data_IF_189401249397
#
_entry.id   IF_189401249397
#
_cell.length_a   1.000
_cell.length_b   1.000
_cell.length_c   1.000
_cell.angle_alpha   90.00
_cell.angle_beta   90.00
_cell.angle_gamma   90.00
#
_symmetry.space_group_name_H-M   'P 1'
#
loop_
_entity.id
_entity.type
_entity.pdbx_description
1 polymer ?
#
# COMPACT_ATOMS: atom_id res chain seq x y z
N UNK A 1 72.88 30.02 45.59
CA UNK A 1 73.05 30.91 44.74
C UNK A 1 72.02 30.13 43.46
N UNK A 2 71.07 30.54 43.01
CA UNK A 2 70.14 31.58 42.69
C UNK A 2 68.69 30.94 43.13
N UNK A 3 67.68 31.49 44.03
CA UNK A 3 66.42 32.47 43.43
C UNK A 3 65.42 31.84 43.09
N UNK A 4 64.69 32.26 43.46
CA UNK A 4 62.69 32.15 43.96
C UNK A 4 62.50 32.90 42.14
N UNK A 5 61.39 32.10 41.68
CA UNK A 5 60.05 32.82 41.40
C UNK A 5 59.10 32.06 40.32
N UNK A 6 57.83 32.11 40.93
CA UNK A 6 56.80 32.53 39.95
C UNK A 6 56.80 31.34 37.99
N UNK A 7 55.97 29.88 38.54
CA UNK A 7 54.59 29.59 37.81
C UNK A 7 53.53 30.06 38.20
N UNK A 8 53.41 30.92 36.89
CA UNK A 8 51.97 31.77 36.55
C UNK A 8 50.85 30.80 35.92
N UNK A 9 50.30 30.52 36.46
CA UNK A 9 49.09 30.22 35.43
C UNK A 9 48.76 30.20 34.27
N UNK A 10 49.00 29.85 33.17
CA UNK A 10 48.36 30.18 31.26
C UNK A 10 47.67 29.47 31.19
N UNK A 11 46.05 30.70 31.34
CA UNK A 11 44.86 30.45 31.03
C UNK A 11 45.11 30.65 29.51
N UNK A 12 45.38 29.71 28.44
CA UNK A 12 45.68 29.47 27.39
C UNK A 12 44.44 28.94 26.79
N UNK A 13 42.95 29.05 26.57
CA UNK A 13 41.99 28.76 26.19
C UNK A 13 42.29 28.97 24.35
N UNK A 14 42.88 28.24 24.27
CA UNK A 14 43.11 27.31 22.37
C UNK A 14 41.76 27.68 21.82
N UNK A 15 41.32 28.47 21.17
CA UNK A 15 40.36 28.53 20.25
C UNK A 15 40.26 27.45 19.16
N UNK A 16 40.36 26.24 19.28
CA UNK A 16 40.15 25.29 18.02
C UNK A 16 39.48 25.74 16.64
N UNK A 17 39.59 26.16 15.54
CA UNK A 17 39.05 26.25 14.73
C UNK A 17 39.07 25.08 13.72
N UNK A 18 37.80 24.57 13.80
CA UNK A 18 37.47 22.99 13.19
C UNK A 18 36.72 23.61 12.01
N UNK A 19 37.26 22.71 10.51
CA UNK A 19 36.91 23.05 9.38
C UNK A 19 35.66 22.40 9.51
N UNK A 20 34.65 22.71 8.49
CA UNK A 20 33.20 22.73 8.41
C UNK A 20 32.78 20.85 8.17
N UNK A 21 33.82 19.96 7.68
CA UNK A 21 33.29 18.82 7.34
C UNK A 21 33.00 18.00 8.48
N UNK A 22 33.58 18.24 9.97
CA UNK A 22 33.52 17.36 10.86
C UNK A 22 32.19 17.76 12.24
N UNK A 23 31.35 18.73 11.66
CA UNK A 23 29.98 18.69 12.18
C UNK A 23 29.15 17.74 11.81
N UNK A 24 29.08 16.20 12.16
CA UNK A 24 27.99 15.86 12.38
C UNK A 24 28.31 14.61 13.86
N UNK A 25 26.95 15.37 14.52
CA UNK A 25 26.77 13.97 15.33
C UNK A 25 27.23 14.81 17.04
N UNK A 26 27.86 15.73 17.41
CA UNK A 26 27.94 15.33 19.00
C UNK A 26 28.17 17.03 19.95
N UNK A 27 27.94 18.12 18.90
CA UNK A 27 27.93 19.29 19.88
C UNK A 27 26.24 20.01 19.66
N UNK A 28 25.96 19.77 21.11
CA UNK A 28 24.39 20.12 21.02
C UNK A 28 24.82 21.59 21.79
N UNK A 29 23.26 22.89 21.19
CA UNK A 29 23.53 24.30 21.34
C UNK A 29 23.03 24.27 22.57
N UNK A 30 23.44 25.09 23.45
CA UNK A 30 22.54 25.67 24.88
C UNK A 30 22.06 26.82 24.42
N UNK A 31 20.67 27.30 23.80
CA UNK A 31 19.72 28.47 24.05
C UNK A 31 18.52 27.62 23.74
N UNK A 32 17.29 28.28 24.45
CA UNK A 32 16.23 27.72 25.21
C UNK A 32 15.05 27.39 23.93
N UNK A 33 15.68 27.75 22.58
CA UNK A 33 15.10 26.79 21.39
C UNK A 33 15.74 26.31 20.50
N UNK A 34 15.39 25.57 20.41
CA UNK A 34 16.43 23.68 19.35
C UNK A 34 16.19 23.94 18.03
N UNK A 35 16.38 25.53 17.65
CA UNK A 35 15.91 25.43 16.40
C UNK A 35 17.03 26.01 15.13
N UNK A 36 17.43 24.81 14.05
CA UNK A 36 18.60 24.98 13.46
C UNK A 36 18.67 26.38 12.87
N UNK A 37 19.63 26.97 12.89
CA UNK A 37 19.26 28.63 12.12
C UNK A 37 20.11 28.37 10.68
N UNK A 38 19.57 28.68 10.00
CA UNK A 38 20.15 28.87 8.31
C UNK A 38 20.79 29.85 7.96
N UNK A 39 22.57 29.50 7.73
CA UNK A 39 23.42 30.20 7.50
C UNK A 39 23.30 31.00 6.42
N UNK A 40 23.57 32.31 5.92
CA UNK A 40 23.16 32.58 4.96
C UNK A 40 24.92 33.73 4.76
N UNK A 41 25.11 32.94 3.53
CA UNK A 41 26.47 32.74 2.80
C UNK A 41 26.42 34.42 1.87
N UNK A 42 27.26 35.52 2.84
CA UNK A 42 27.38 36.79 2.12
C UNK A 42 29.13 36.78 1.91
N UNK A 43 29.69 37.00 0.60
CA UNK A 43 31.31 37.50 0.87
C UNK A 43 32.04 36.69 1.74
N UNK A 44 32.51 35.37 1.77
CA UNK A 44 33.04 34.29 2.44
C UNK A 44 33.17 34.33 3.80
N UNK A 45 32.27 34.90 4.58
CA UNK A 45 32.25 35.55 6.16
C UNK A 45 30.80 35.07 6.58
N UNK A 46 31.36 33.99 7.74
CA UNK A 46 29.96 33.66 8.61
C UNK A 46 29.84 34.33 9.59
N UNK A 47 28.24 35.13 9.26
CA UNK A 47 28.19 36.24 10.57
C UNK A 47 27.21 35.52 11.59
N UNK A 48 27.58 34.49 12.16
CA UNK A 48 26.89 33.85 13.18
C UNK A 48 26.94 34.24 14.76
N UNK A 49 26.35 34.44 15.54
CA UNK A 49 26.77 35.39 16.99
C UNK A 49 27.50 34.35 17.81
N UNK A 50 28.62 34.75 18.61
CA UNK A 50 29.34 34.19 19.46
C UNK A 50 29.23 33.31 20.07
N UNK A 51 28.83 32.19 19.35
CA UNK A 51 28.29 30.69 20.66
C UNK A 51 29.28 30.26 21.63
N UNK A 52 29.37 29.87 22.95
CA UNK A 52 30.20 29.28 23.27
C UNK A 52 29.89 27.84 23.51
N UNK A 53 30.64 27.13 22.28
CA UNK A 53 30.95 25.70 22.50
C UNK A 53 31.19 25.41 23.70
N UNK A 54 29.97 24.34 24.84
CA UNK A 54 30.41 23.59 25.74
C UNK A 54 30.89 22.27 25.32
N UNK A 55 31.48 21.54 25.84
CA UNK A 55 31.67 20.00 25.94
C UNK A 55 30.27 19.55 26.77
N UNK A 56 29.63 18.58 26.11
CA UNK A 56 28.68 18.01 26.99
C UNK A 56 29.06 18.07 28.47
N UNK A 57 29.98 17.41 29.28
CA UNK A 57 30.66 17.55 30.98
C UNK A 57 29.89 18.78 31.32
N UNK A 58 30.57 19.90 30.51
CA UNK A 58 30.60 21.26 31.01
C UNK A 58 28.98 21.69 30.80
N UNK A 59 28.50 21.02 30.31
CA UNK A 59 27.20 21.36 30.45
C UNK A 59 26.39 20.64 31.51
N UNK A 60 26.36 19.17 31.62
CA UNK A 60 25.95 18.74 32.62
C UNK A 60 26.18 19.04 34.38
N UNK A 61 27.36 19.39 34.33
CA UNK A 61 27.93 20.19 35.39
C UNK A 61 27.03 21.55 35.64
N UNK A 62 26.90 22.32 34.75
CA UNK A 62 26.52 23.86 34.54
C UNK A 62 24.89 23.67 35.23
N UNK A 63 23.85 22.42 34.59
CA UNK A 63 22.40 21.98 34.56
C UNK A 63 22.59 21.01 35.85
N UNK A 64 23.14 20.87 36.63
CA UNK A 64 23.36 20.15 37.71
C UNK A 64 23.44 21.13 38.79
N UNK A 65 24.28 22.22 38.64
CA UNK A 65 24.28 22.98 39.53
C UNK A 65 23.02 24.37 39.48
N UNK A 66 22.39 24.37 38.27
CA UNK A 66 21.20 24.97 37.86
C UNK A 66 19.77 24.70 38.59
N UNK A 67 20.02 23.35 38.60
CA UNK A 67 18.35 22.68 38.71
C UNK A 67 18.55 21.30 39.85
N UNK A 68 19.68 21.05 40.36
CA UNK A 68 20.27 19.75 40.97
C UNK A 68 20.09 18.51 40.49
N UNK A 69 21.08 17.46 41.28
CA UNK A 69 20.90 16.45 40.49
C UNK A 69 20.04 15.89 40.22
N UNK A 70 18.95 15.40 41.60
CA UNK A 70 17.94 14.67 41.54
C UNK A 70 16.72 15.07 40.48
N UNK A 71 16.70 16.47 39.89
CA UNK A 71 15.98 17.13 39.00
C UNK A 71 16.29 17.00 37.16
N UNK A 72 17.39 16.76 37.61
CA UNK A 72 18.29 16.69 36.25
C UNK A 72 17.75 14.88 35.47
N UNK A 73 18.11 14.18 36.86
CA UNK A 73 18.04 12.79 36.71
C UNK A 73 16.26 12.42 35.92
N UNK A 74 15.39 13.26 36.89
CA UNK A 74 14.10 12.74 36.65
C UNK A 74 13.74 13.58 35.32
N UNK A 75 14.52 14.42 34.50
CA UNK A 75 13.99 14.70 32.97
C UNK A 75 14.76 14.20 32.61
N UNK A 76 15.91 13.52 32.52
CA UNK A 76 16.74 12.09 32.05
C UNK A 76 15.14 11.27 31.95
N UNK A 77 14.90 10.96 32.32
CA UNK A 77 14.04 9.92 32.84
C UNK A 77 12.79 10.02 32.31
N UNK A 78 11.97 10.91 32.56
CA UNK A 78 10.81 11.74 31.67
C UNK A 78 11.26 12.03 29.72
N UNK A 79 12.18 12.05 29.87
CA UNK A 79 12.76 12.55 28.31
C UNK A 79 12.59 10.77 27.77
N UNK A 80 13.38 9.82 28.25
CA UNK A 80 13.65 8.55 28.02
C UNK A 80 12.52 7.78 27.86
N UNK A 81 11.59 8.46 28.59
CA UNK A 81 10.16 7.54 28.89
C UNK A 81 9.09 8.09 27.23
N UNK A 82 9.58 9.04 27.26
CA UNK A 82 8.99 9.54 26.07
C UNK A 82 9.30 9.14 25.26
N UNK A 83 10.59 9.12 24.63
CA UNK A 83 10.99 8.57 23.59
C UNK A 83 10.43 6.69 23.47
N UNK A 84 10.52 6.04 24.75
CA UNK A 84 10.20 4.72 24.68
C UNK A 84 8.69 4.66 24.08
N UNK A 85 7.39 5.03 24.61
CA UNK A 85 6.34 5.37 24.31
C UNK A 85 6.23 5.52 23.56
N UNK A 86 6.89 6.61 22.40
CA UNK A 86 6.98 7.27 20.89
C UNK A 86 7.26 5.60 20.34
N UNK A 87 8.50 5.10 20.89
CA UNK A 87 9.09 3.41 19.84
C UNK A 87 7.75 2.53 19.88
N UNK A 88 7.02 2.62 21.06
CA UNK A 88 6.31 1.69 21.71
C UNK A 88 5.10 1.71 20.76
N UNK A 89 4.53 3.24 20.66
CA UNK A 89 4.06 3.07 19.68
C UNK A 89 3.88 2.61 18.10
N UNK A 90 5.18 3.44 17.79
CA UNK A 90 5.62 2.98 16.15
C UNK A 90 5.69 1.57 16.04
N UNK A 91 5.67 1.10 16.95
CA UNK A 91 5.90 -0.64 16.93
C UNK A 91 5.01 -1.39 16.61
N UNK A 92 3.65 -0.65 17.64
CA UNK A 92 1.99 -1.36 17.48
C UNK A 92 1.59 -0.78 16.06
N UNK A 93 1.76 0.63 15.60
CA UNK A 93 1.49 0.78 14.37
C UNK A 93 1.86 -0.18 13.06
N UNK A 94 2.92 -0.44 13.30
CA UNK A 94 3.92 -1.12 12.28
C UNK A 94 2.71 -2.73 12.60
N UNK A 95 2.72 -3.28 13.68
CA UNK A 95 2.46 -4.24 13.68
C UNK A 95 1.05 -4.66 13.10
N UNK A 96 0.15 -3.36 13.38
CA UNK A 96 -1.73 -3.46 12.69
C UNK A 96 -1.21 -3.40 11.32
N UNK A 97 -0.41 -2.64 11.05
CA UNK A 97 0.21 -3.05 8.84
C UNK A 97 0.50 -3.57 8.67
N UNK A 98 0.90 -4.35 9.54
CA UNK A 98 1.45 -5.93 8.77
C UNK A 98 0.07 -7.01 9.20
N UNK A 99 -0.29 -6.37 9.78
CA UNK A 99 -1.62 -7.53 10.01
C UNK A 99 -2.59 -7.34 9.18
N UNK A 100 -3.23 -5.85 9.03
CA UNK A 100 -3.52 -5.27 7.68
C UNK A 100 -3.51 -6.00 5.87
N UNK A 101 -1.89 -5.90 6.44
CA UNK A 101 -1.71 -6.48 4.44
C UNK A 101 -1.73 -7.83 4.64
N UNK A 102 -1.95 -8.53 5.46
CA UNK A 102 -1.81 -10.09 5.50
C UNK A 102 -3.37 -10.38 5.61
N UNK A 103 -4.07 -9.73 6.12
CA UNK A 103 -5.80 -9.64 5.88
C UNK A 103 -5.93 -9.84 4.07
N UNK A 104 -5.49 -8.23 3.72
CA UNK A 104 -5.77 -7.82 2.52
C UNK A 104 -5.37 -8.96 1.43
N UNK A 105 -4.09 -9.57 1.52
CA UNK A 105 -3.33 -10.89 0.83
C UNK A 105 -4.25 -11.52 0.47
N UNK A 106 -4.80 -12.23 2.15
CA UNK A 106 -6.18 -13.35 2.28
C UNK A 106 -6.75 -13.07 1.69
N UNK A 107 -7.78 -12.25 1.63
CA UNK A 107 -8.97 -11.59 1.08
C UNK A 107 -8.59 -11.67 -0.58
N UNK A 108 -7.57 -11.45 -1.14
CA UNK A 108 -6.90 -11.09 -2.39
C UNK A 108 -7.07 -12.59 -2.92
N UNK A 109 -6.13 -13.62 -1.94
CA UNK A 109 -5.84 -15.13 -2.57
C UNK A 109 -8.00 -15.88 -2.61
N UNK A 110 -8.56 -15.22 -1.32
CA UNK A 110 -9.97 -15.73 -1.46
C UNK A 110 -10.82 -15.44 -2.87
N UNK A 111 -10.67 -14.38 -3.13
CA UNK A 111 -10.98 -13.52 -4.44
C UNK A 111 -11.02 -14.37 -5.60
N UNK A 112 -9.35 -14.64 -5.75
CA UNK A 112 -9.10 -15.46 -6.79
C UNK A 112 -9.54 -17.08 -6.73
N UNK A 113 -9.53 -17.35 -5.82
CA UNK A 113 -10.08 -19.06 -5.38
C UNK A 113 -11.35 -18.55 -6.31
N UNK A 114 -12.13 -17.74 -6.00
CA UNK A 114 -13.73 -17.23 -6.01
C UNK A 114 -13.73 -17.35 -7.85
N UNK A 115 -13.23 -15.84 -7.90
CA UNK A 115 -12.92 -15.94 -9.98
C UNK A 115 -12.55 -16.90 -10.48
N UNK A 116 -11.78 -18.32 -10.06
CA UNK A 116 -11.36 -19.52 -10.48
C UNK A 116 -12.38 -20.47 -10.60
N UNK A 117 -13.24 -20.51 -9.59
CA UNK A 117 -14.22 -21.28 -9.72
C UNK A 117 -15.30 -20.89 -10.42
N UNK A 118 -15.57 -19.48 -10.08
CA UNK A 118 -16.35 -19.04 -11.40
C UNK A 118 -16.02 -19.18 -12.71
N UNK A 119 -15.01 -19.30 -12.72
CA UNK A 119 -14.08 -19.43 -14.61
C UNK A 119 -14.49 -20.59 -15.10
N UNK A 120 -14.26 -21.90 -13.93
CA UNK A 120 -14.92 -23.78 -14.44
C UNK A 120 -15.71 -23.59 -14.36
N UNK A 121 -16.90 -22.43 -13.74
CA UNK A 121 -18.22 -22.87 -13.73
C UNK A 121 -18.92 -23.39 -15.15
N UNK A 122 -19.54 -24.64 -14.99
CA UNK A 122 -20.72 -25.11 -16.67
C UNK A 122 -21.29 -23.26 -17.05
N UNK A 123 -21.23 -23.05 -18.50
CA UNK A 123 -21.96 -22.35 -18.88
C UNK A 123 -23.82 -22.77 -18.89
N UNK A 124 -24.30 -22.35 -18.14
CA UNK A 124 -25.77 -22.48 -18.08
C UNK A 124 -26.89 -23.21 -19.40
N UNK A 125 -27.55 -23.90 -19.38
CA UNK A 125 -28.33 -24.72 -20.05
C UNK A 125 -28.89 -23.38 -21.26
N UNK A 126 -28.91 -24.00 -22.36
CA UNK A 126 -29.26 -22.97 -23.68
C UNK A 126 -30.69 -22.69 -23.90
N UNK A 127 -31.69 -22.21 -24.32
CA UNK A 127 -33.10 -22.34 -24.57
C UNK A 127 -33.22 -22.64 -26.00
N UNK A 128 -34.19 -23.15 -26.78
CA UNK A 128 -34.43 -24.12 -28.28
C UNK A 128 -34.16 -22.33 -29.20
N UNK A 129 -34.85 -21.35 -28.65
CA UNK A 129 -34.44 -20.00 -29.58
C UNK A 129 -32.93 -19.73 -29.61
N UNK A 130 -32.26 -19.61 -28.86
CA UNK A 130 -30.81 -19.93 -28.35
C UNK A 130 -29.95 -20.83 -29.71
N UNK A 131 -30.40 -21.83 -29.11
CA UNK A 131 -29.89 -22.83 -30.02
C UNK A 131 -30.13 -22.31 -31.64
N UNK A 132 -31.18 -21.93 -31.86
CA UNK A 132 -31.56 -21.51 -33.76
C UNK A 132 -30.66 -20.25 -33.71
N UNK A 133 -30.61 -19.23 -33.01
CA UNK A 133 -29.98 -17.99 -32.94
C UNK A 133 -28.44 -18.44 -33.34
N UNK A 134 -27.69 -19.43 -32.82
CA UNK A 134 -26.57 -19.82 -32.68
C UNK A 134 -26.19 -20.05 -34.12
N UNK A 135 -26.84 -20.76 -34.53
CA UNK A 135 -26.95 -21.51 -36.16
C UNK A 135 -26.99 -20.47 -37.08
N UNK A 136 -27.90 -19.93 -37.16
CA UNK A 136 -28.46 -18.62 -37.82
C UNK A 136 -27.47 -17.05 -38.01
N UNK A 137 -27.44 -16.86 -37.19
CA UNK A 137 -26.56 -15.51 -37.15
C UNK A 137 -25.38 -15.16 -37.74
N UNK A 138 -24.32 -16.40 -38.29
CA UNK A 138 -23.38 -15.92 -39.01
C UNK A 138 -23.90 -16.58 -40.24
N UNK A 139 -25.38 -16.71 -40.90
CA UNK A 139 -25.93 -16.41 -42.08
C UNK A 139 -26.22 -14.98 -42.05
N UNK A 140 -26.69 -14.38 -41.34
CA UNK A 140 -27.60 -12.91 -41.35
C UNK A 140 -26.33 -12.11 -41.31
N UNK A 141 -25.41 -12.74 -40.64
CA UNK A 141 -24.27 -11.63 -40.69
C UNK A 141 -23.54 -11.23 -42.11
N UNK A 142 -23.48 -12.58 -42.77
CA UNK A 142 -22.85 -12.31 -44.18
C UNK A 142 -23.80 -11.88 -45.16
N UNK A 143 -24.75 -12.10 -44.97
CA UNK A 143 -26.13 -11.20 -46.20
C UNK A 143 -26.49 -9.95 -45.97
N UNK A 144 -25.88 -9.30 -44.52
CA UNK A 144 -26.05 -8.13 -44.22
C UNK A 144 -24.79 -7.77 -43.59
N UNK A 145 -23.50 -7.60 -44.66
CA UNK A 145 -22.02 -6.95 -44.08
C UNK A 145 -21.73 -5.75 -43.77
N UNK A 146 -23.49 -4.84 -44.08
CA UNK A 146 -22.64 -3.49 -44.23
C UNK A 146 -23.10 -2.51 -42.79
N UNK A 147 -23.14 -3.21 -41.47
CA UNK A 147 -23.60 -3.17 -40.42
C UNK A 147 -22.24 -3.19 -39.09
N UNK A 148 -21.69 -2.87 -38.83
CA UNK A 148 -21.05 -3.07 -37.70
C UNK A 148 -21.38 -2.31 -35.62
N UNK A 149 -21.20 -2.90 -35.38
CA UNK A 149 -21.87 -2.72 -33.61
C UNK A 149 -22.82 -3.09 -33.61
N UNK A 150 -23.43 -2.94 -31.83
CA UNK A 150 -24.00 -3.83 -30.88
C UNK A 150 -25.71 -3.74 -31.36
N UNK A 151 -25.64 -2.61 -32.05
CA UNK A 151 -27.23 -1.86 -32.89
C UNK A 151 -27.62 -2.64 -33.86
N UNK A 152 -26.74 -3.05 -34.95
CA UNK A 152 -26.66 -3.92 -35.68
C UNK A 152 -27.06 -5.75 -35.70
N UNK A 153 -26.33 -5.73 -34.33
CA UNK A 153 -26.63 -7.15 -34.02
C UNK A 153 -27.58 -7.74 -33.12
N UNK A 154 -28.30 -6.33 -32.23
CA UNK A 154 -29.55 -6.35 -32.06
C UNK A 154 -31.21 -6.62 -32.99
N UNK A 155 -30.57 -6.09 -34.00
CA UNK A 155 -31.07 -5.70 -35.17
C UNK A 155 -32.06 -7.56 -36.32
N UNK A 156 -30.31 -7.83 -36.04
CA UNK A 156 -29.93 -9.49 -36.29
C UNK A 156 -31.15 -10.42 -35.57
N UNK A 157 -31.20 -9.98 -34.25
CA UNK A 157 -31.13 -10.85 -33.56
C UNK A 157 -33.03 -11.01 -33.13
N UNK A 158 -33.04 -9.78 -33.62
CA UNK A 158 -35.09 -9.77 -33.68
C UNK A 158 -35.38 -10.08 -34.89
N UNK A 159 -34.61 -10.04 -36.17
CA UNK A 159 -35.09 -10.63 -37.35
C UNK A 159 -35.22 -12.22 -37.40
N UNK A 160 -34.58 -13.10 -36.55
CA UNK A 160 -33.49 -14.22 -36.23
C UNK A 160 -34.78 -14.82 -34.73
N UNK A 161 -35.25 -13.91 -34.36
CA UNK A 161 -36.12 -14.07 -33.09
C UNK A 161 -38.09 -13.97 -34.23
N UNK A 162 -37.96 -13.27 -34.60
CA UNK A 162 -39.39 -13.16 -35.88
C UNK A 162 -39.23 -14.32 -36.81
N UNK A 163 -37.85 -14.93 -37.40
CA UNK A 163 -38.38 -16.26 -38.22
C UNK A 163 -38.40 -17.51 -37.08
N UNK A 164 -37.84 -17.58 -36.11
CA UNK A 164 -37.96 -18.44 -35.01
C UNK A 164 -39.68 -19.25 -34.12
N UNK A 165 -40.00 -17.73 -34.17
CA UNK A 165 -41.36 -17.62 -33.85
C UNK A 165 -42.46 -17.92 -35.41
N UNK A 166 -42.20 -17.73 -36.62
CA UNK A 166 -42.55 -18.07 -37.92
C UNK A 166 -42.37 -19.72 -38.31
N UNK A 167 -41.63 -20.47 -37.56
CA UNK A 167 -41.67 -21.75 -37.79
C UNK A 167 -42.28 -22.51 -37.24
N UNK A 168 -42.76 -23.58 -38.26
CA UNK A 168 -43.83 -24.55 -37.95
C UNK A 168 -43.61 -25.19 -36.19
N UNK A 169 -44.49 -26.23 -36.07
CA UNK A 169 -44.34 -26.94 -34.93
C UNK A 169 -43.48 -27.49 -35.05
N UNK A 170 -43.37 -28.54 -36.31
CA UNK A 170 -42.59 -29.80 -36.29
C UNK A 170 -40.93 -28.57 -36.12
N UNK A 171 -40.60 -28.58 -36.79
CA UNK A 171 -39.34 -27.80 -36.82
C UNK A 171 -38.97 -27.33 -35.09
N UNK A 172 -40.07 -26.64 -34.77
CA UNK A 172 -39.82 -26.13 -33.52
C UNK A 172 -39.12 -27.14 -32.67
N UNK A 173 -40.10 -28.35 -32.34
CA UNK A 173 -39.77 -29.56 -31.95
C UNK A 173 -38.25 -29.89 -31.97
N UNK A 174 -37.54 -30.10 -33.06
CA UNK A 174 -36.34 -30.26 -33.14
C UNK A 174 -35.66 -29.24 -32.62
N UNK A 175 -35.78 -28.04 -32.08
CA UNK A 175 -34.68 -27.25 -31.43
C UNK A 175 -35.31 -27.08 -30.09
N UNK A 176 -36.48 -27.69 -29.49
CA UNK A 176 -36.87 -27.61 -28.40
C UNK A 176 -36.00 -29.37 -27.42
N UNK A 177 -36.20 -30.18 -28.49
CA UNK A 177 -35.57 -31.57 -28.29
C UNK A 177 -33.79 -31.10 -28.12
N UNK A 178 -32.69 -30.63 -29.02
CA UNK A 178 -31.73 -30.00 -28.31
C UNK A 178 -31.89 -29.42 -27.12
N UNK A 179 -33.16 -28.35 -26.68
CA UNK A 179 -32.67 -27.52 -25.97
C UNK A 179 -33.06 -28.65 -24.26
N UNK A 180 -33.30 -29.54 -24.62
CA UNK A 180 -34.24 -30.39 -23.66
C UNK A 180 -32.78 -31.30 -23.33
N UNK A 181 -31.91 -31.77 -24.62
CA UNK A 181 -30.23 -32.40 -24.17
C UNK A 181 -29.32 -31.59 -23.47
N UNK A 182 -29.57 -30.35 -24.09
CA UNK A 182 -28.34 -28.98 -23.01
C UNK A 182 -28.68 -29.17 -21.71
N UNK A 183 -30.03 -29.26 -21.45
CA UNK A 183 -30.55 -29.20 -20.35
C UNK A 183 -29.47 -30.50 -19.16
N UNK A 184 -29.95 -31.68 -20.16
CA UNK A 184 -29.48 -32.93 -19.22
C UNK A 184 -27.49 -33.02 -19.30
N UNK A 185 -27.03 -32.23 -20.06
CA UNK A 185 -25.86 -31.56 -20.32
C UNK A 185 -25.52 -30.74 -19.13
N UNK A 186 -26.17 -29.85 -18.91
CA UNK A 186 -25.87 -28.64 -17.88
C UNK A 186 -25.75 -29.11 -16.62
N UNK A 187 -26.54 -29.87 -16.37
CA UNK A 187 -27.04 -30.89 -14.99
C UNK A 187 -26.23 -31.69 -14.52
N UNK A 188 -25.66 -32.58 -15.65
CA UNK A 188 -24.16 -33.17 -15.11
C UNK A 188 -23.29 -32.44 -15.12
N UNK A 189 -22.62 -31.72 -16.12
CA UNK A 189 -21.18 -30.79 -15.97
C UNK A 189 -21.08 -30.35 -14.63
N UNK A 190 -22.81 -29.41 -13.99
CA UNK A 190 -22.98 -28.79 -13.04
C UNK A 190 -22.74 -29.67 -11.50
N UNK A 191 -23.07 -30.83 -11.44
CA UNK A 191 -23.31 -31.90 -10.44
C UNK A 191 -21.79 -32.03 -10.51
N UNK A 192 -21.36 -32.61 -11.20
CA UNK A 192 -19.66 -32.74 -11.65
C UNK A 192 -18.76 -31.59 -11.34
N UNK A 193 -18.64 -30.02 -11.26
CA UNK A 193 -18.31 -28.96 -10.90
C UNK A 193 -18.73 -28.89 -9.15
N UNK A 194 -19.35 -28.94 -9.30
CA UNK A 194 -20.60 -28.71 -7.89
C UNK A 194 -19.82 -30.16 -6.70
N UNK A 195 -19.83 -31.20 -6.82
CA UNK A 195 -19.02 -31.89 -6.75
C UNK A 195 -17.03 -31.60 -6.21
N UNK A 196 -16.78 -31.47 -7.24
CA UNK A 196 -15.24 -30.70 -6.96
C UNK A 196 -14.74 -29.82 -6.61
N UNK A 197 -15.97 -29.06 -6.35
CA UNK A 197 -15.55 -27.72 -5.59
C UNK A 197 -16.28 -27.67 -4.27
N UNK A 198 -16.93 -28.38 -3.81
CA UNK A 198 -17.53 -29.06 -2.42
C UNK A 198 -17.09 -29.87 -1.46
N UNK A 199 -16.43 -31.33 -2.46
CA UNK A 199 -16.02 -32.06 -1.64
C UNK A 199 -13.86 -31.94 -1.55
N UNK A 200 -13.50 -30.57 -2.07
CA UNK A 200 -12.45 -30.04 -1.82
C UNK A 200 -12.38 -28.70 -0.66
N UNK A 201 -13.22 -28.82 0.36
CA UNK A 201 -13.54 -27.92 1.61
C UNK A 201 -13.53 -29.03 2.43
#
# INVERSE_FOLDING_TARGET
MPNDENAKENSNNHAFCVPAGYAKSEWFLDTQDLKPLEYEQKGGRYYGGCFKLYQPAVLEALAEKKYGKNRLANFRQEREDKIQRKRDRELKNQEEERKQQKRELEQKRQQKLLRKKEKDRPCKAVCAGEHYRRLHRPAFRKENPTGSGYAFEKAIDKMINAQYRSLSAEERRTWTAKAKADKVRYEKEYAAWDKKWNSQG
#
